data_IF_794105383534
#
_entry.id   IF_794105383534
#
_cell.length_a   1.000
_cell.length_b   1.000
_cell.length_c   1.000
_cell.angle_alpha   90.00
_cell.angle_beta   90.00
_cell.angle_gamma   90.00
#
_symmetry.space_group_name_H-M   'P 1'
#
loop_
_entity.id
_entity.type
_entity.pdbx_description
1 polymer ?
#
# COMPACT_ATOMS: atom_id res chain seq x y z
N UNK A 1 -4.97 -6.03 1.82
CA UNK A 1 -5.12 -6.80 3.12
C UNK A 1 -6.85 -6.71 3.12
N UNK A 2 -7.36 -7.97 4.21
CA UNK A 2 -8.60 -8.92 4.49
C UNK A 2 -9.09 -7.61 4.95
N UNK A 3 -10.43 -6.91 4.89
CA UNK A 3 -11.44 -6.12 5.61
C UNK A 3 -10.89 -6.68 7.49
N UNK A 4 -11.21 -7.89 7.68
CA UNK A 4 -11.16 -8.68 9.07
C UNK A 4 -9.84 -8.18 9.66
N UNK A 5 -8.96 -7.85 8.87
CA UNK A 5 -7.60 -8.05 9.44
C UNK A 5 -7.00 -6.46 9.67
N UNK A 6 -7.67 -5.93 9.10
CA UNK A 6 -7.68 -3.85 9.43
C UNK A 6 -8.66 -3.52 10.36
N UNK A 7 -9.77 -3.70 10.73
CA UNK A 7 -10.67 -4.20 11.45
C UNK A 7 -10.06 -4.65 13.08
N UNK A 8 -9.52 -5.77 12.94
CA UNK A 8 -8.28 -5.88 13.85
C UNK A 8 -7.30 -5.21 14.70
N UNK A 9 -6.67 -4.72 13.61
CA UNK A 9 -5.75 -3.57 13.74
C UNK A 9 -6.07 -2.07 14.27
N UNK A 10 -7.22 -1.85 13.77
CA UNK A 10 -7.77 -0.46 14.31
C UNK A 10 -8.63 -1.05 15.49
N UNK A 11 -9.44 -2.10 15.85
CA UNK A 11 -9.57 -1.71 17.22
C UNK A 11 -8.50 -1.99 18.46
N UNK A 12 -6.90 -2.52 18.02
CA UNK A 12 -6.18 -3.08 19.32
C UNK A 12 -5.50 -1.94 19.30
N UNK A 13 -5.59 -0.96 18.59
CA UNK A 13 -4.34 0.23 18.27
C UNK A 13 -4.93 1.61 19.63
N UNK A 14 -3.91 1.59 20.40
CA UNK A 14 -4.11 2.59 21.48
C UNK A 14 -2.60 3.73 21.68
N UNK A 15 -3.28 4.79 22.07
CA UNK A 15 -2.30 5.76 22.13
C UNK A 15 -1.64 6.46 20.81
N UNK A 16 -2.52 5.94 19.60
CA UNK A 16 -1.88 6.44 18.43
C UNK A 16 -2.60 8.26 18.22
N UNK A 17 -1.84 9.32 17.55
CA UNK A 17 -2.17 10.54 17.10
C UNK A 17 -3.14 10.38 16.12
N UNK A 18 -3.00 9.47 14.99
CA UNK A 18 -4.08 8.95 14.17
C UNK A 18 -5.49 8.97 14.47
N UNK A 19 -6.42 9.38 13.49
CA UNK A 19 -7.61 9.63 13.53
C UNK A 19 -8.79 8.50 12.96
N UNK A 20 -7.89 6.94 12.54
CA UNK A 20 -8.30 6.14 12.33
C UNK A 20 -8.95 5.14 13.08
N UNK A 21 -10.04 5.59 13.12
CA UNK A 21 -11.39 4.96 13.76
C UNK A 21 -12.01 3.74 12.87
N UNK A 22 -12.67 2.99 13.50
CA UNK A 22 -13.84 1.45 12.77
C UNK A 22 -14.70 2.34 11.80
N UNK A 23 -15.47 3.35 12.31
CA UNK A 23 -16.35 4.47 11.62
C UNK A 23 -15.55 4.73 10.32
N UNK A 24 -14.30 5.17 10.16
CA UNK A 24 -13.51 5.95 9.22
C UNK A 24 -12.95 4.75 8.43
N UNK A 25 -12.65 3.51 8.72
CA UNK A 25 -11.99 2.49 8.07
C UNK A 25 -13.15 1.38 7.32
N UNK A 26 -14.51 1.68 7.40
CA UNK A 26 -15.75 1.13 7.39
C UNK A 26 -16.48 1.99 6.05
N UNK A 27 -16.16 3.28 6.14
CA UNK A 27 -15.99 4.62 5.21
C UNK A 27 -15.25 4.10 4.20
N UNK A 28 -13.77 4.00 4.48
CA UNK A 28 -12.66 3.94 3.19
C UNK A 28 -12.74 2.56 2.69
N UNK A 29 -13.42 1.44 3.22
CA UNK A 29 -13.42 0.03 2.48
C UNK A 29 -14.93 0.33 2.15
N UNK A 30 -15.72 0.93 1.89
CA UNK A 30 -16.93 0.88 1.23
C UNK A 30 -17.07 1.98 -0.09
N UNK A 31 -15.60 3.19 -0.12
CA UNK A 31 -15.23 3.85 -1.42
C UNK A 31 -14.87 3.08 -2.15
N UNK A 32 -15.78 3.22 -3.58
CA UNK A 32 -15.03 3.16 -4.57
C UNK A 32 -13.91 4.17 -4.76
N UNK A 33 -12.63 3.83 -5.17
CA UNK A 33 -11.52 4.76 -5.19
C UNK A 33 -11.32 4.68 -6.74
N UNK A 34 -12.10 4.03 -7.57
CA UNK A 34 -11.90 4.00 -9.53
C UNK A 34 -10.37 3.23 -9.86
N UNK A 35 -10.58 3.25 -11.32
CA UNK A 35 -9.31 2.56 -11.70
C UNK A 35 -8.08 3.55 -10.99
N UNK A 36 -7.31 2.75 -10.62
CA UNK A 36 -5.73 3.13 -10.06
C UNK A 36 -4.49 2.19 -10.94
N UNK A 37 -3.87 2.68 -11.88
CA UNK A 37 -2.33 2.66 -12.30
C UNK A 37 -1.53 2.47 -11.23
N UNK A 38 -1.76 2.62 -9.73
CA UNK A 38 -0.82 2.11 -8.76
C UNK A 38 -0.75 1.20 -8.50
N UNK A 39 0.86 0.64 -8.34
CA UNK A 39 1.05 -1.06 -7.92
C UNK A 39 0.24 -1.53 -6.20
N UNK A 40 -0.36 -2.35 -6.54
CA UNK A 40 -0.84 -2.44 -4.85
C UNK A 40 -0.23 -3.43 -4.35
N UNK A 41 0.06 -3.37 -3.10
CA UNK A 41 0.62 -4.47 -2.01
C UNK A 41 -0.05 -4.81 -1.01
N UNK A 42 0.17 -6.17 -0.86
CA UNK A 42 -0.67 -7.01 -0.11
C UNK A 42 -0.29 -6.27 1.42
N UNK A 43 -0.68 -5.71 2.26
CA UNK A 43 -0.17 -5.53 3.41
C UNK A 43 -0.75 -6.59 4.66
N UNK A 44 -1.04 -7.67 4.43
CA UNK A 44 -1.78 -8.62 5.25
C UNK A 44 0.03 -9.94 5.40
N UNK A 45 1.15 -9.64 4.62
CA UNK A 45 2.02 -10.17 4.84
C UNK A 45 2.86 -9.77 6.10
N UNK A 46 4.03 -10.49 6.15
CA UNK A 46 5.34 -10.20 7.12
C UNK A 46 5.65 -8.85 6.79
N UNK A 47 6.23 -7.92 7.64
CA UNK A 47 7.06 -6.85 7.33
C UNK A 47 7.70 -6.66 6.52
N UNK A 48 8.68 -7.87 6.70
CA UNK A 48 10.23 -7.97 5.98
C UNK A 48 9.70 -8.00 4.57
N UNK A 49 9.18 -8.96 4.24
CA UNK A 49 8.69 -9.67 2.72
C UNK A 49 7.59 -8.15 1.93
N UNK A 50 7.24 -7.45 2.77
CA UNK A 50 6.37 -6.09 1.95
C UNK A 50 7.22 -5.02 2.20
N UNK A 51 8.26 -4.67 3.10
CA UNK A 51 9.26 -3.96 2.19
C UNK A 51 10.27 -4.12 1.38
N UNK A 52 10.63 -5.57 1.39
CA UNK A 52 11.46 -6.15 -0.06
C UNK A 52 10.95 -6.01 -1.12
N UNK A 53 9.34 -6.25 -1.52
CA UNK A 53 8.38 -5.90 -2.56
C UNK A 53 8.28 -4.61 -2.77
N UNK A 54 8.48 -3.55 -2.05
CA UNK A 54 8.60 -2.35 -2.21
C UNK A 54 9.72 -1.99 -2.65
N UNK A 55 11.20 -2.20 -2.53
CA UNK A 55 12.06 -1.80 -3.05
C UNK A 55 12.17 -2.06 -4.08
N UNK A 56 12.40 -3.26 -4.45
CA UNK A 56 12.14 -3.86 -5.74
C UNK A 56 11.25 -3.57 -6.85
N UNK A 57 10.23 -2.84 -6.17
CA UNK A 57 9.35 -1.85 -7.20
C UNK A 57 9.72 -0.57 -7.65
N UNK A 58 10.33 -0.32 -6.53
CA UNK A 58 11.10 0.95 -6.96
C UNK A 58 12.41 1.27 -8.03
N UNK A 59 13.13 0.16 -7.60
CA UNK A 59 14.49 -0.30 -8.56
C UNK A 59 13.80 -0.48 -9.63
N UNK A 60 13.04 -1.51 -10.19
CA UNK A 60 12.05 -1.52 -11.53
C UNK A 60 11.91 -0.60 -12.46
N UNK A 61 11.07 0.35 -11.78
CA UNK A 61 10.54 1.94 -11.80
C UNK A 61 11.43 2.62 -12.82
N UNK A 62 12.49 2.94 -11.46
CA UNK A 62 14.09 3.77 -11.76
C UNK A 62 15.05 2.95 -13.09
N UNK A 63 14.77 1.42 -12.82
CA UNK A 63 15.27 1.03 -14.02
C UNK A 63 15.15 1.45 -15.42
N UNK A 64 14.02 1.42 -15.51
CA UNK A 64 12.79 1.32 -16.53
C UNK A 64 13.05 2.96 -17.01
N UNK A 65 12.67 3.65 -16.09
CA UNK A 65 12.75 5.13 -16.29
C UNK A 65 14.49 5.52 -16.95
N UNK A 66 15.25 4.96 -16.63
CA UNK A 66 16.45 4.52 -17.30
C UNK A 66 16.88 4.60 -18.47
N UNK A 67 16.73 3.10 -18.42
CA UNK A 67 16.65 2.55 -20.13
C UNK A 67 15.29 3.46 -21.12
N UNK A 68 14.72 3.91 -20.66
CA UNK A 68 13.84 4.75 -21.69
C UNK A 68 14.62 6.35 -22.43
N UNK A 69 15.60 6.63 -21.31
CA UNK A 69 16.69 7.57 -21.61
C UNK A 69 17.12 7.50 -22.51
N UNK A 70 18.04 6.07 -22.61
CA UNK A 70 19.06 5.66 -23.39
C UNK A 70 18.89 5.58 -24.80
N UNK A 71 17.57 5.21 -25.15
CA UNK A 71 17.25 4.72 -26.35
C UNK A 71 16.49 6.20 -27.57
N UNK A 72 16.98 7.11 -26.96
CA UNK A 72 16.81 8.19 -27.99
C UNK A 72 17.67 9.31 -28.23
N UNK A 73 18.24 8.86 -28.96
CA UNK A 73 19.15 9.48 -29.67
C UNK A 73 19.80 8.90 -31.14
#
# INVERSE_FOLDING_TARGET
ADPSVLWRRVSERKGSPSDATIDILSRQLQRDAGPMSWRKIEANRKVTEITAEMVASVEGAVSSAAGFRKTGS
#
